data_IF_339286169165
#
_entry.id   IF_339286169165
#
_cell.length_a   1.000
_cell.length_b   1.000
_cell.length_c   1.000
_cell.angle_alpha   90.00
_cell.angle_beta   90.00
_cell.angle_gamma   90.00
#
_symmetry.space_group_name_H-M   'P 1'
#
loop_
_entity.id
_entity.type
_entity.pdbx_description
1 polymer ?
#
# COMPACT_ATOMS: atom_id res chain seq x y z
N UNK A 1 19.77 -48.22 44.36
CA UNK A 1 19.79 -46.43 44.85
C UNK A 1 19.85 -45.39 44.04
N UNK A 2 18.95 -44.48 43.06
CA UNK A 2 18.77 -43.30 42.35
C UNK A 2 19.85 -43.00 41.51
N UNK A 3 19.60 -42.94 40.31
CA UNK A 3 17.75 -41.78 39.95
C UNK A 3 17.97 -42.07 38.57
N UNK A 4 16.88 -42.54 37.70
CA UNK A 4 15.41 -41.74 37.51
C UNK A 4 16.17 -40.40 36.70
N UNK A 5 16.04 -40.73 35.47
CA UNK A 5 15.41 -39.14 34.51
C UNK A 5 16.09 -38.63 34.09
N UNK A 6 16.65 -38.81 32.72
CA UNK A 6 17.75 -37.82 31.99
C UNK A 6 17.89 -38.63 30.35
N UNK A 7 16.91 -39.87 29.98
CA UNK A 7 16.84 -40.25 28.68
C UNK A 7 15.42 -39.37 28.28
N UNK A 8 15.22 -38.46 28.10
CA UNK A 8 14.48 -38.14 26.83
C UNK A 8 14.28 -36.93 26.82
N UNK A 9 15.35 -35.79 26.30
CA UNK A 9 15.23 -34.94 25.40
C UNK A 9 16.43 -35.06 24.12
N UNK A 10 16.59 -36.14 23.65
CA UNK A 10 17.88 -36.32 22.98
C UNK A 10 16.88 -37.07 21.53
N UNK A 11 16.09 -36.41 20.81
CA UNK A 11 15.24 -36.16 19.70
C UNK A 11 14.53 -35.53 19.08
N UNK A 12 15.17 -34.43 18.55
CA UNK A 12 14.16 -33.46 17.02
C UNK A 12 14.97 -32.43 17.15
N UNK A 13 16.39 -32.84 16.75
CA UNK A 13 16.92 -31.49 16.28
C UNK A 13 16.52 -31.85 14.49
N UNK A 14 16.05 -30.79 14.01
CA UNK A 14 16.15 -29.34 13.44
C UNK A 14 16.70 -30.00 12.00
N UNK A 15 16.23 -30.63 11.06
CA UNK A 15 16.88 -30.77 9.70
C UNK A 15 15.71 -29.75 8.63
N UNK A 16 16.20 -28.95 7.99
CA UNK A 16 15.80 -28.21 6.68
C UNK A 16 17.07 -27.78 6.07
N UNK A 17 18.18 -28.39 5.88
CA UNK A 17 19.25 -27.92 5.48
C UNK A 17 19.24 -28.56 3.78
N UNK A 18 18.25 -27.78 2.89
CA UNK A 18 18.78 -28.26 1.27
C UNK A 18 20.17 -28.15 0.70
N UNK A 19 20.72 -28.87 0.60
CA UNK A 19 22.45 -28.51 0.03
C UNK A 19 22.08 -28.49 -1.93
N UNK A 20 22.88 -28.03 -2.45
CA UNK A 20 22.72 -27.43 -3.55
C UNK A 20 23.90 -29.10 -4.24
N UNK A 21 24.18 -28.88 -5.92
CA UNK A 21 25.07 -30.09 -6.25
C UNK A 21 26.44 -30.14 -6.24
N UNK A 22 26.95 -29.31 -5.31
CA UNK A 22 28.34 -28.25 -5.56
C UNK A 22 28.68 -28.44 -3.76
N UNK A 23 27.66 -29.44 -2.93
CA UNK A 23 27.92 -29.72 -1.49
C UNK A 23 28.15 -27.75 -0.39
N UNK A 24 27.61 -27.06 -0.78
CA UNK A 24 27.90 -25.85 -0.18
C UNK A 24 26.57 -25.50 0.19
N UNK A 25 26.97 -25.65 1.44
CA UNK A 25 26.38 -25.50 2.71
C UNK A 25 26.29 -23.37 3.05
N UNK A 26 24.72 -23.06 2.43
CA UNK A 26 24.92 -21.61 2.90
C UNK A 26 24.77 -21.19 4.21
N UNK A 27 25.29 -21.18 4.98
CA UNK A 27 24.71 -20.94 6.46
C UNK A 27 24.85 -19.42 6.51
N UNK A 28 23.39 -19.08 6.27
CA UNK A 28 23.08 -17.56 6.81
C UNK A 28 23.01 -17.10 7.87
N UNK A 29 24.21 -17.21 8.56
CA UNK A 29 24.57 -16.05 10.24
C UNK A 29 24.29 -14.83 9.83
N UNK A 30 22.72 -14.48 10.44
CA UNK A 30 22.68 -13.51 10.89
C UNK A 30 23.12 -13.00 12.05
N UNK A 31 24.08 -12.26 11.95
CA UNK A 31 24.94 -11.67 13.17
C UNK A 31 24.36 -10.29 13.59
N UNK A 32 23.61 -10.81 14.84
CA UNK A 32 23.18 -9.49 15.60
C UNK A 32 23.88 -8.71 15.91
N UNK A 33 24.40 -7.38 15.43
CA UNK A 33 25.12 -6.37 16.00
C UNK A 33 23.96 -5.60 15.75
N UNK A 34 23.04 -5.37 16.67
CA UNK A 34 22.03 -4.12 16.98
C UNK A 34 22.22 -2.75 16.57
N UNK A 35 22.40 -2.83 14.96
CA UNK A 35 22.47 -1.60 14.60
C UNK A 35 20.97 -0.26 15.55
N UNK A 36 21.64 0.68 16.65
CA UNK A 36 20.90 1.20 17.44
C UNK A 36 19.44 1.91 16.66
N UNK A 37 19.33 2.03 15.66
CA UNK A 37 18.31 2.59 14.53
C UNK A 37 17.57 1.20 13.85
N UNK A 38 17.88 0.34 14.03
CA UNK A 38 16.81 -1.28 13.44
C UNK A 38 15.78 -1.19 14.71
N UNK A 39 14.63 -0.63 14.56
CA UNK A 39 13.50 -0.81 15.37
C UNK A 39 12.83 -2.32 15.25
N UNK A 40 12.69 -3.33 15.94
CA UNK A 40 12.16 -4.13 15.85
C UNK A 40 10.55 -3.98 14.71
N UNK A 41 10.95 -5.06 13.94
CA UNK A 41 9.52 -5.16 13.17
C UNK A 41 8.70 -5.56 14.18
N UNK A 42 7.51 -4.35 14.13
CA UNK A 42 6.38 -4.54 14.89
C UNK A 42 5.77 -5.79 15.18
N UNK A 43 5.85 -6.96 14.40
CA UNK A 43 5.67 -8.04 14.16
C UNK A 43 6.43 -9.88 13.93
N UNK A 44 6.19 -10.24 14.35
CA UNK A 44 6.74 -11.60 14.36
C UNK A 44 6.44 -12.08 12.87
N UNK A 45 7.58 -13.23 12.36
CA UNK A 45 7.50 -13.70 10.82
C UNK A 45 6.43 -14.34 10.56
N UNK A 46 5.38 -15.21 11.47
CA UNK A 46 4.05 -15.97 11.85
C UNK A 46 3.17 -14.77 11.68
N UNK A 47 3.37 -14.31 12.43
CA UNK A 47 2.25 -12.88 12.29
C UNK A 47 2.25 -12.01 10.74
N UNK A 48 3.43 -11.80 10.26
CA UNK A 48 3.44 -11.46 8.88
C UNK A 48 3.37 -12.38 7.70
N UNK A 49 3.24 -13.47 8.01
CA UNK A 49 2.67 -14.75 6.87
C UNK A 49 1.64 -14.81 7.22
N UNK A 50 0.47 -15.18 8.71
CA UNK A 50 -0.34 -14.85 8.68
C UNK A 50 -1.56 -13.85 8.01
N UNK A 51 -1.09 -12.63 8.29
CA UNK A 51 -1.01 -10.92 7.79
C UNK A 51 -1.10 -11.10 5.62
N UNK A 52 -0.09 -11.87 5.47
CA UNK A 52 0.39 -11.60 4.13
C UNK A 52 -0.84 -12.84 3.45
N UNK A 53 -1.60 -14.32 4.29
CA UNK A 53 -2.87 -15.03 3.58
C UNK A 53 -3.87 -14.11 3.94
N UNK A 54 -4.19 -14.09 5.11
CA UNK A 54 -5.62 -13.68 5.55
C UNK A 54 -5.94 -12.49 5.79
N UNK A 55 -4.80 -11.37 5.49
CA UNK A 55 -5.06 -9.75 5.78
C UNK A 55 -5.20 -8.99 6.76
N UNK A 56 -5.29 -7.96 6.88
CA UNK A 56 -5.51 -7.29 8.32
C UNK A 56 -6.99 -7.94 9.24
N UNK A 57 -6.61 -8.17 10.34
CA UNK A 57 -7.63 -8.86 11.07
C UNK A 57 -8.43 -7.17 11.59
N UNK A 58 -9.70 -7.67 11.32
CA UNK A 58 -10.91 -6.28 11.62
C UNK A 58 -11.56 -6.58 12.35
N UNK A 59 -11.06 -5.93 13.56
CA UNK A 59 -11.72 -6.27 15.26
C UNK A 59 -11.54 -5.46 15.95
N UNK A 60 -12.85 -5.46 16.76
CA UNK A 60 -12.40 -3.88 17.76
C UNK A 60 -11.49 -4.12 19.16
N UNK A 61 -11.00 -3.07 19.36
CA UNK A 61 -10.39 -3.19 20.50
C UNK A 61 -10.24 -1.77 21.78
N UNK A 62 -10.08 -2.29 22.45
CA UNK A 62 -10.42 -1.28 24.19
C UNK A 62 -9.41 -0.39 23.82
N UNK A 63 -8.61 0.37 22.75
CA UNK A 63 -8.19 1.76 22.57
C UNK A 63 -8.99 2.33 21.75
N UNK A 64 -10.01 1.70 20.60
CA UNK A 64 -10.62 2.68 19.95
C UNK A 64 -11.99 3.31 20.89
N UNK A 65 -12.67 4.33 20.50
CA UNK A 65 -13.72 4.72 20.66
C UNK A 65 -15.19 3.74 20.66
N UNK A 66 -16.20 3.99 21.16
CA UNK A 66 -17.41 3.09 21.38
C UNK A 66 -17.94 2.93 20.17
N UNK A 67 -18.17 4.37 19.32
CA UNK A 67 -18.44 4.14 17.90
C UNK A 67 -17.27 3.38 16.78
N UNK A 68 -16.15 3.68 17.10
CA UNK A 68 -15.22 2.65 15.98
C UNK A 68 -15.69 1.16 16.50
N UNK A 69 -15.43 1.07 17.82
CA UNK A 69 -15.71 -0.89 18.00
C UNK A 69 -16.98 -0.99 17.54
N UNK A 70 -18.07 -0.59 17.62
CA UNK A 70 -19.25 -0.59 17.34
C UNK A 70 -19.44 -0.88 15.39
N UNK A 71 -18.63 -0.01 14.52
CA UNK A 71 -18.85 -0.61 13.44
C UNK A 71 -17.85 -1.76 13.22
N UNK A 72 -16.24 -1.69 13.74
CA UNK A 72 -15.96 -3.01 13.63
C UNK A 72 -16.29 -4.20 14.12
N UNK A 73 -17.36 -4.52 14.56
CA UNK A 73 -18.21 -5.80 14.91
C UNK A 73 -18.79 -6.52 13.30
N UNK A 74 -19.20 -5.64 12.29
CA UNK A 74 -19.55 -5.76 11.53
C UNK A 74 -18.85 -5.12 10.15
N UNK A 75 -17.73 -4.22 10.32
CA UNK A 75 -16.99 -3.96 8.76
C UNK A 75 -16.39 -5.27 7.98
N UNK A 76 -15.81 -6.05 8.49
CA UNK A 76 -15.30 -7.11 8.16
C UNK A 76 -16.27 -7.71 6.74
N UNK A 77 -17.72 -7.90 7.61
CA UNK A 77 -18.76 -8.25 6.81
C UNK A 77 -19.63 -7.55 6.26
N UNK A 78 -19.74 -6.47 6.28
CA UNK A 78 -19.82 -4.91 5.32
C UNK A 78 -18.91 -5.11 3.88
N UNK A 79 -17.54 -5.35 4.65
CA UNK A 79 -16.50 -5.43 3.59
C UNK A 79 -16.46 -6.23 2.36
N UNK A 80 -16.91 -7.77 2.93
CA UNK A 80 -17.06 -8.85 1.90
C UNK A 80 -18.21 -8.77 1.17
N UNK A 81 -19.42 -8.78 1.70
CA UNK A 81 -20.53 -8.20 0.68
C UNK A 81 -20.14 -6.94 -0.13
N UNK A 82 -19.81 -6.18 0.07
CA UNK A 82 -19.77 -5.19 -1.37
C UNK A 82 -18.37 -5.79 -1.77
N UNK A 83 -17.72 -6.49 -1.76
CA UNK A 83 -16.47 -7.14 -2.41
C UNK A 83 -17.02 -8.19 -3.42
N UNK A 84 -17.96 -8.40 -3.21
CA UNK A 84 -19.08 -9.45 -3.77
C UNK A 84 -19.84 -9.48 -4.77
N UNK A 85 -20.08 -7.93 -4.66
CA UNK A 85 -20.57 -7.24 -5.77
C UNK A 85 -20.56 -7.13 -7.15
N UNK A 86 -18.46 -7.14 -6.88
CA UNK A 86 -17.79 -7.05 -8.21
C UNK A 86 -17.34 -8.13 -8.90
N UNK A 87 -17.94 -8.18 -10.37
CA UNK A 87 -17.51 -9.80 -11.33
C UNK A 87 -16.05 -9.84 -10.84
N UNK A 88 -16.13 -10.84 -10.82
CA UNK A 88 -14.74 -11.90 -10.82
C UNK A 88 -14.29 -11.43 -12.19
N UNK A 89 -14.48 -11.00 -13.46
CA UNK A 89 -14.41 -10.77 -14.95
C UNK A 89 -13.24 -9.43 -14.56
N UNK A 90 -13.61 -8.98 -13.60
CA UNK A 90 -12.85 -7.12 -13.33
C UNK A 90 -11.87 -7.49 -12.38
N UNK A 91 -11.74 -8.25 -11.58
CA UNK A 91 -10.39 -8.93 -10.66
C UNK A 91 -9.53 -9.31 -11.93
N UNK A 92 -9.96 -10.32 -12.60
CA UNK A 92 -9.38 -11.06 -13.76
C UNK A 92 -8.51 -9.98 -14.42
N UNK A 93 -9.19 -8.72 -15.13
CA UNK A 93 -8.93 -7.41 -15.82
C UNK A 93 -7.69 -7.14 -14.95
N UNK A 94 -7.76 -6.82 -13.73
CA UNK A 94 -6.63 -5.83 -13.24
C UNK A 94 -5.72 -7.41 -12.66
N UNK A 95 -5.42 -8.43 -12.80
CA UNK A 95 -4.48 -9.53 -13.20
C UNK A 95 -3.99 -9.45 -14.00
N UNK A 96 -4.55 -9.54 -15.18
CA UNK A 96 -3.98 -9.54 -16.37
C UNK A 96 -2.96 -8.37 -17.02
N UNK A 97 -3.54 -6.92 -16.60
CA UNK A 97 -2.84 -5.80 -16.52
C UNK A 97 -1.63 -5.36 -15.73
N UNK A 98 -1.53 -6.58 -14.19
CA UNK A 98 -0.19 -6.44 -13.41
C UNK A 98 0.73 -7.38 -14.19
N UNK A 99 0.15 -8.50 -15.18
CA UNK A 99 1.10 -9.17 -15.70
C UNK A 99 1.55 -8.58 -17.14
N UNK A 100 0.94 -7.91 -17.47
CA UNK A 100 1.55 -6.79 -18.35
C UNK A 100 2.86 -5.64 -17.82
N UNK A 101 2.50 -5.08 -16.89
CA UNK A 101 3.13 -4.53 -15.87
C UNK A 101 4.53 -5.13 -15.87
N UNK A 102 4.69 -6.64 -15.49
CA UNK A 102 5.87 -7.18 -15.21
C UNK A 102 6.65 -7.52 -16.47
N UNK A 103 5.79 -7.49 -17.06
CA UNK A 103 6.68 -8.15 -18.53
C UNK A 103 6.83 -6.76 -19.70
N UNK A 104 6.46 -5.63 -19.22
CA UNK A 104 6.86 -4.81 -19.50
C UNK A 104 8.33 -4.46 -20.06
N UNK A 105 8.95 -3.86 -21.26
CA UNK A 105 10.06 -3.73 -21.71
C UNK A 105 10.92 -2.85 -20.57
N UNK A 106 9.99 -1.61 -20.84
CA UNK A 106 11.02 -0.30 -20.11
C UNK A 106 10.30 -0.15 -18.82
N UNK A 107 11.32 0.84 -18.35
CA UNK A 107 10.74 0.81 -16.68
C UNK A 107 9.25 2.32 -16.77
N UNK A 108 9.41 3.09 -17.43
CA UNK A 108 8.40 3.92 -17.98
C UNK A 108 7.04 2.73 -18.21
N UNK A 109 6.91 1.84 -19.33
CA UNK A 109 5.66 1.41 -19.44
C UNK A 109 5.31 0.33 -18.39
N UNK A 110 6.36 -0.33 -17.48
CA UNK A 110 5.86 -1.37 -16.29
C UNK A 110 5.05 -0.32 -15.48
N UNK A 111 5.39 0.88 -15.27
CA UNK A 111 5.06 1.96 -14.07
C UNK A 111 3.19 2.22 -14.45
N UNK A 112 3.33 2.79 -16.34
CA UNK A 112 2.47 3.07 -16.96
C UNK A 112 0.90 1.86 -16.91
N UNK A 113 1.86 0.76 -16.69
CA UNK A 113 0.88 -0.87 -16.72
C UNK A 113 0.17 -0.48 -15.41
N UNK A 114 1.30 -0.72 -14.44
CA UNK A 114 0.84 -0.49 -13.18
C UNK A 114 -0.08 0.26 -12.36
N UNK A 115 -0.15 1.63 -13.34
CA UNK A 115 -1.14 2.72 -12.47
C UNK A 115 -2.25 2.34 -13.36
N UNK A 116 -2.26 1.86 -14.90
CA UNK A 116 -3.62 1.20 -15.36
C UNK A 116 -4.27 0.29 -14.69
N UNK A 117 -3.49 -0.76 -13.98
CA UNK A 117 -3.97 -1.78 -12.98
C UNK A 117 -5.14 -1.08 -12.03
N UNK A 118 -4.20 -0.68 -11.72
CA UNK A 118 -4.80 0.45 -10.86
C UNK A 118 -6.36 1.05 -10.66
N UNK A 119 -6.52 1.67 -11.74
CA UNK A 119 -7.05 2.10 -12.35
C UNK A 119 -8.72 1.53 -12.46
N UNK A 120 -8.29 0.37 -13.31
CA UNK A 120 -9.10 -0.51 -13.58
C UNK A 120 -9.81 -1.30 -12.04
N UNK A 121 -8.94 -2.14 -11.07
CA UNK A 121 -9.34 -1.56 -9.57
C UNK A 121 -10.36 -1.10 -9.15
N UNK A 122 -9.39 0.28 -9.44
CA UNK A 122 -10.85 2.00 -8.78
C UNK A 122 -11.84 1.71 -9.76
N UNK A 123 -12.02 1.34 -10.69
CA UNK A 123 -13.13 1.43 -11.92
C UNK A 123 -14.16 0.82 -11.30
N UNK A 124 -13.70 -0.57 -11.01
CA UNK A 124 -14.60 -1.76 -10.34
C UNK A 124 -15.34 -2.08 -9.27
N UNK A 125 -14.31 -1.09 -8.06
CA UNK A 125 -14.24 -1.40 -6.95
C UNK A 125 -15.05 -0.41 -6.38
N UNK A 126 -14.91 0.97 -6.56
CA UNK A 126 -15.24 2.42 -6.25
C UNK A 126 -16.89 2.56 -6.39
N UNK A 127 -17.27 2.35 -6.98
CA UNK A 127 -19.22 2.07 -6.99
C UNK A 127 -19.49 1.31 -5.83
N UNK A 128 -19.04 0.60 -5.07
CA UNK A 128 -19.14 0.41 -3.76
C UNK A 128 -18.19 0.38 -2.41
N UNK A 129 -17.63 1.17 -2.51
CA UNK A 129 -16.72 1.75 -1.19
C UNK A 129 -17.54 3.25 -1.14
N UNK A 130 -16.86 3.14 0.29
CA UNK A 130 -17.19 4.58 0.97
C UNK A 130 -16.36 5.59 0.34
N UNK A 131 -15.59 5.44 -0.60
CA UNK A 131 -14.81 6.53 -1.33
C UNK A 131 -15.16 7.41 -1.67
N UNK A 132 -15.32 8.53 -1.94
CA UNK A 132 -15.69 9.59 -2.72
C UNK A 132 -15.29 11.11 -3.45
N UNK A 133 -15.69 11.64 -3.91
CA UNK A 133 -14.54 13.29 -4.55
C UNK A 133 -14.61 14.10 -3.00
N UNK A 134 -13.51 14.53 -2.53
CA UNK A 134 -13.57 15.15 -1.54
C UNK A 134 -13.41 14.26 0.13
N UNK A 135 -13.01 13.03 -0.19
CA UNK A 135 -12.65 12.68 1.24
C UNK A 135 -11.42 12.62 1.00
N UNK A 136 -10.67 13.58 1.89
CA UNK A 136 -9.38 13.65 2.18
C UNK A 136 -8.06 12.72 3.62
N UNK A 137 -9.12 11.26 3.73
CA UNK A 137 -8.37 10.83 5.18
C UNK A 137 -6.88 10.11 4.62
N UNK A 138 -7.10 9.65 3.35
CA UNK A 138 -6.13 8.84 2.88
C UNK A 138 -4.78 9.86 2.37
N UNK A 139 -4.90 11.19 2.13
CA UNK A 139 -3.91 12.38 2.04
C UNK A 139 -3.57 12.58 3.56
N UNK A 140 -3.67 11.73 4.83
CA UNK A 140 -2.85 12.41 5.95
C UNK A 140 -2.21 11.15 6.58
N UNK A 141 -2.45 9.97 6.00
CA UNK A 141 -1.26 8.91 6.34
C UNK A 141 -0.48 8.56 5.52
N UNK A 142 0.60 7.51 5.41
CA UNK A 142 1.81 7.63 4.88
C UNK A 142 1.38 6.58 3.56
N UNK A 143 1.76 7.31 2.41
CA UNK A 143 2.12 7.06 0.92
C UNK A 143 3.21 6.29 0.34
N UNK A 144 3.60 5.67 0.60
CA UNK A 144 5.12 4.96 0.09
C UNK A 144 4.80 4.71 -1.43
N UNK A 145 5.67 5.30 -2.11
CA UNK A 145 5.71 5.19 -3.33
C UNK A 145 7.61 4.75 -3.54
N UNK A 146 7.63 3.97 -4.78
CA UNK A 146 9.02 3.52 -5.40
C UNK A 146 9.70 4.95 -6.06
N UNK A 147 10.84 5.11 -5.86
CA UNK A 147 11.21 6.03 -7.07
C UNK A 147 11.17 6.05 -8.54
N UNK A 148 10.86 4.99 -9.19
CA UNK A 148 10.73 4.90 -10.41
C UNK A 148 9.54 5.27 -11.05
N UNK A 149 8.38 5.44 -9.67
CA UNK A 149 7.00 6.13 -9.78
C UNK A 149 6.99 7.28 -9.37
N UNK A 150 7.90 7.72 -8.26
CA UNK A 150 8.11 8.76 -7.78
C UNK A 150 8.66 10.14 -9.47
N UNK A 151 9.62 9.25 -9.86
CA UNK A 151 9.84 9.99 -11.25
C UNK A 151 9.20 10.12 -12.67
N UNK A 152 8.43 9.12 -12.62
CA UNK A 152 7.09 9.23 -13.42
C UNK A 152 6.19 10.09 -13.18
N UNK A 153 5.80 10.17 -11.94
CA UNK A 153 4.91 10.94 -11.26
C UNK A 153 5.63 12.63 -11.39
N UNK A 154 6.76 12.87 -11.14
CA UNK A 154 7.49 13.88 -11.43
C UNK A 154 7.04 14.56 -12.83
N UNK A 155 7.64 13.77 -13.53
CA UNK A 155 7.45 14.02 -14.89
C UNK A 155 5.88 14.57 -15.83
N UNK A 156 4.94 13.74 -15.13
CA UNK A 156 3.59 14.06 -15.31
C UNK A 156 3.10 15.45 -14.64
N UNK A 157 3.84 15.98 -13.61
CA UNK A 157 2.92 17.02 -12.84
C UNK A 157 4.20 18.05 -13.06
N UNK A 158 5.30 18.07 -13.92
CA UNK A 158 5.77 18.93 -13.82
C UNK A 158 6.58 19.31 -12.74
N UNK A 159 7.51 18.42 -12.11
CA UNK A 159 8.14 18.86 -10.62
C UNK A 159 8.99 17.47 -10.31
N UNK A 160 10.12 17.89 -10.36
CA UNK A 160 11.06 16.70 -10.43
C UNK A 160 11.41 16.20 -8.67
N UNK A 161 11.12 14.53 -8.59
CA UNK A 161 11.29 14.40 -6.83
C UNK A 161 12.58 14.97 -6.42
N UNK A 162 12.59 14.94 -4.75
CA UNK A 162 13.68 14.94 -4.19
C UNK A 162 14.61 13.77 -4.03
N UNK A 163 16.01 13.92 -4.50
CA UNK A 163 16.74 12.21 -4.44
C UNK A 163 16.83 12.00 -3.28
N UNK A 164 16.75 10.72 -2.55
CA UNK A 164 16.90 9.86 -1.74
C UNK A 164 17.85 10.22 -0.84
N UNK A 165 18.93 10.75 -1.31
CA UNK A 165 20.17 10.94 -0.37
C UNK A 165 19.50 12.30 0.40
N UNK A 166 18.85 12.95 -0.01
CA UNK A 166 17.74 14.27 0.54
C UNK A 166 17.02 14.08 1.58
N UNK A 167 16.29 12.70 1.47
CA UNK A 167 15.13 12.25 2.16
C UNK A 167 15.27 13.01 3.73
N UNK A 168 14.50 13.87 4.04
CA UNK A 168 14.14 13.90 5.85
C UNK A 168 13.53 13.00 5.91
N UNK A 169 13.21 12.55 7.61
CA UNK A 169 11.71 11.86 7.68
C UNK A 169 10.68 13.18 8.43
N UNK A 170 9.95 12.06 7.55
CA UNK A 170 8.14 12.71 7.13
C UNK A 170 7.39 12.36 8.82
N UNK A 171 6.67 13.80 8.69
CA UNK A 171 6.00 13.50 9.73
C UNK A 171 4.45 12.76 9.26
N UNK A 172 4.71 10.86 9.99
CA UNK A 172 3.71 10.03 9.62
C UNK A 172 2.66 9.77 10.39
N UNK A 173 1.93 10.31 10.87
CA UNK A 173 1.00 10.22 11.52
C UNK A 173 -0.19 11.52 12.16
N UNK A 174 -1.51 11.38 11.66
CA UNK A 174 -1.89 12.52 12.26
C UNK A 174 -2.53 13.68 11.19
N UNK A 175 -3.44 14.58 11.17
CA UNK A 175 -3.76 15.71 10.30
C UNK A 175 -2.68 16.58 9.95
N UNK A 176 -1.86 16.49 10.59
CA UNK A 176 -0.77 17.93 10.82
C UNK A 176 0.28 17.90 9.77
N UNK A 177 0.38 16.96 9.14
CA UNK A 177 0.98 16.56 8.28
C UNK A 177 0.16 15.90 6.85
N UNK A 178 -0.59 16.62 6.00
CA UNK A 178 -1.23 16.26 4.79
C UNK A 178 -0.35 16.41 3.94
N UNK A 179 -0.79 14.98 2.86
CA UNK A 179 0.13 15.38 1.78
C UNK A 179 0.38 16.25 0.90
N UNK A 180 1.32 16.51 0.09
CA UNK A 180 1.87 17.52 -0.28
C UNK A 180 1.08 18.06 -1.37
N UNK A 181 -0.01 17.13 -1.97
CA UNK A 181 -0.56 17.62 -3.07
C UNK A 181 -2.09 17.71 -2.99
N UNK A 182 -2.04 17.24 -1.17
CA UNK A 182 -4.06 17.83 -1.25
C UNK A 182 -4.07 19.94 -0.78
N UNK A 183 -4.97 20.05 -2.09
CA UNK A 183 -5.87 21.19 -1.80
C UNK A 183 -7.06 21.51 -2.07
N UNK A 184 -7.49 21.90 -0.36
CA UNK A 184 -9.14 21.89 -0.85
C UNK A 184 -9.76 20.86 0.06
N UNK A 185 -9.07 19.94 0.10
CA UNK A 185 -9.89 18.68 0.68
C UNK A 185 -9.63 18.04 -0.53
N UNK A 186 -8.80 18.12 -2.29
CA UNK A 186 -9.16 17.23 -2.57
C UNK A 186 -7.45 17.15 -3.58
N UNK A 187 -7.03 16.09 -3.92
CA UNK A 187 -5.79 16.10 -4.83
C UNK A 187 -5.85 16.85 -5.65
N UNK A 188 -5.07 17.89 -6.19
CA UNK A 188 -4.20 18.79 -6.98
C UNK A 188 -3.86 17.74 -8.41
N UNK A 189 -3.85 16.48 -8.08
CA UNK A 189 -3.15 15.96 -9.21
C UNK A 189 -3.91 14.86 -9.22
N UNK A 190 -5.13 14.75 -8.88
CA UNK A 190 -6.05 13.43 -8.98
C UNK A 190 -5.97 12.46 -10.23
N UNK A 191 -5.74 13.10 -11.42
CA UNK A 191 -4.97 12.43 -12.78
C UNK A 191 -4.48 12.06 -12.72
N UNK A 192 -3.01 12.23 -11.88
CA UNK A 192 -2.07 11.20 -12.10
C UNK A 192 -1.57 10.82 -10.72
N UNK A 193 -2.25 10.48 -9.90
CA UNK A 193 -2.03 9.94 -8.69
C UNK A 193 -1.40 8.63 -8.68
N UNK A 194 -0.61 8.42 -7.60
CA UNK A 194 0.20 6.74 -7.58
C UNK A 194 -1.03 5.66 -7.10
N UNK A 195 -0.18 4.43 -8.13
CA UNK A 195 -1.36 3.25 -7.88
C UNK A 195 -1.61 3.10 -6.66
N UNK A 196 -1.10 3.36 -5.36
CA UNK A 196 -1.49 2.69 -4.24
C UNK A 196 -2.67 4.01 -3.63
N UNK A 197 -2.43 5.53 -4.47
CA UNK A 197 -3.33 6.28 -3.79
C UNK A 197 -4.97 6.34 -4.79
N UNK A 198 -4.92 5.13 -5.95
CA UNK A 198 -6.10 4.69 -6.70
C UNK A 198 -6.50 3.56 -6.06
N UNK A 199 -5.80 2.76 -6.07
CA UNK A 199 -6.21 1.29 -5.30
C UNK A 199 -6.55 1.37 -3.83
N UNK A 200 -6.57 2.65 -2.81
CA UNK A 200 -6.85 2.60 -1.52
C UNK A 200 -7.95 2.74 -1.33
N UNK A 201 -9.16 2.08 -1.49
CA UNK A 201 -10.75 1.99 -1.15
C UNK A 201 -10.70 1.40 -0.10
N UNK A 202 -11.52 1.95 0.89
CA UNK A 202 -12.67 1.50 2.06
C UNK A 202 -13.64 0.88 1.64
N UNK A 203 -14.07 -0.85 1.75
CA UNK A 203 -14.80 -1.29 1.79
C UNK A 203 -16.17 -1.42 2.57
N UNK A 204 -15.98 -0.54 3.50
CA UNK A 204 -17.43 -0.52 4.77
C UNK A 204 -17.57 0.66 3.48
N UNK A 205 -18.98 0.96 4.89
CA UNK A 205 -20.07 1.81 4.20
C UNK A 205 -19.67 3.39 4.11
N UNK A 206 -18.81 3.69 4.97
CA UNK A 206 -18.67 5.26 5.21
C UNK A 206 -17.08 5.66 5.96
N UNK A 207 -16.86 6.57 5.74
CA UNK A 207 -15.55 7.53 6.12
C UNK A 207 -15.47 6.95 7.37
N UNK A 208 -15.93 6.62 8.80
CA UNK A 208 -15.89 6.81 9.67
C UNK A 208 -14.56 5.98 10.41
N UNK A 209 -14.43 5.03 9.83
CA UNK A 209 -13.00 4.00 9.83
C UNK A 209 -11.53 4.24 9.58
N UNK A 210 -11.88 5.22 8.38
CA UNK A 210 -10.66 5.79 7.99
C UNK A 210 -10.14 7.35 8.97
N UNK A 211 -10.96 8.03 9.84
CA UNK A 211 -10.70 8.87 10.81
C UNK A 211 -9.45 8.84 11.91
N UNK A 212 -8.81 9.54 11.47
CA UNK A 212 -7.17 9.49 12.51
C UNK A 212 -7.98 9.82 13.95
N UNK A 213 -7.62 8.76 14.79
CA UNK A 213 -7.31 8.82 15.99
C UNK A 213 -6.79 10.20 16.92
N UNK A 214 -7.09 10.93 17.84
CA UNK A 214 -6.24 11.57 18.76
C UNK A 214 -5.18 11.11 19.23
N UNK A 215 -5.74 9.44 19.70
CA UNK A 215 -4.93 8.74 20.56
C UNK A 215 -3.43 8.30 19.43
N UNK A 216 -3.56 8.73 18.16
CA UNK A 216 -2.61 7.95 17.20
C UNK A 216 -2.31 6.57 16.91
N UNK A 217 -3.62 5.61 17.40
CA UNK A 217 -4.19 4.49 17.51
C UNK A 217 -4.34 3.97 15.76
N UNK A 218 -4.26 3.12 15.04
CA UNK A 218 -4.56 2.60 13.84
C UNK A 218 -5.40 1.96 13.36
N UNK A 219 -6.69 2.78 13.05
CA UNK A 219 -8.10 1.72 12.94
C UNK A 219 -7.33 0.99 12.10
N UNK A 220 -8.53 -0.60 11.96
CA UNK A 220 -8.05 -1.60 11.13
C UNK A 220 -8.88 -1.25 10.27
N UNK A 221 -8.95 -0.61 8.77
CA UNK A 221 -10.35 -0.35 8.11
C UNK A 221 -9.79 -1.24 6.99
N UNK A 222 -11.11 -1.61 6.34
CA UNK A 222 -11.21 -3.16 5.48
C UNK A 222 -11.04 -2.53 3.98
N UNK A 223 -9.52 -2.63 3.58
CA UNK A 223 -9.18 -2.27 2.78
C UNK A 223 -9.49 -2.89 1.53
N UNK A 224 -9.94 -2.39 0.20
CA UNK A 224 -10.38 -3.77 -1.02
C UNK A 224 -8.65 -4.55 -1.30
N UNK A 225 -8.44 -5.71 -1.44
CA UNK A 225 -7.08 -6.48 -1.37
C UNK A 225 -6.58 -5.92 -2.37
N UNK A 226 -5.27 -4.89 -1.90
CA UNK A 226 -4.30 -4.66 -3.02
C UNK A 226 -2.94 -5.14 -3.02
N UNK A 227 -2.93 -6.66 -2.22
CA UNK A 227 -1.75 -7.55 -2.53
C UNK A 227 -1.10 -7.60 -3.76
N UNK A 228 -1.73 -7.69 -4.67
CA UNK A 228 -1.33 -7.82 -6.26
C UNK A 228 -0.62 -6.82 -6.29
N UNK A 229 -0.99 -5.75 -6.49
CA UNK A 229 -0.69 -4.67 -7.08
C UNK A 229 0.67 -4.17 -5.86
N UNK A 230 0.39 -4.25 -4.30
CA UNK A 230 2.06 -4.02 -4.19
C UNK A 230 2.93 -4.87 -4.64
N UNK A 231 2.88 -6.67 -4.27
CA UNK A 231 3.52 -7.25 -4.90
C UNK A 231 4.13 -6.94 -6.12
N UNK A 232 3.60 -6.56 -7.61
CA UNK A 232 3.96 -5.76 -8.65
C UNK A 232 4.98 -4.87 -8.59
N UNK A 233 4.67 -3.38 -7.59
CA UNK A 233 5.22 -2.64 -7.52
C UNK A 233 6.65 -2.71 -6.86
N UNK A 234 6.70 -4.13 -5.82
CA UNK A 234 8.37 -4.58 -5.69
C UNK A 234 9.01 -4.74 -6.87
N UNK A 235 8.20 -5.63 -7.75
CA UNK A 235 8.97 -6.42 -8.75
C UNK A 235 9.20 -4.93 -9.57
N UNK A 236 8.31 -3.56 -10.39
CA UNK A 236 8.95 -3.21 -11.04
C UNK A 236 9.73 -1.72 -10.39
N UNK A 237 9.94 -1.70 -8.99
CA UNK A 237 10.66 -0.76 -8.29
C UNK A 237 12.16 -0.50 -9.19
N UNK A 238 12.67 -2.32 -9.83
CA UNK A 238 13.86 -2.51 -10.14
C UNK A 238 15.03 -2.24 -8.83
N UNK A 239 16.30 -2.33 -9.01
CA UNK A 239 17.34 -1.91 -8.43
C UNK A 239 17.65 -0.10 -8.59
N UNK A 240 18.79 0.16 -7.30
CA UNK A 240 18.12 -0.24 -6.04
C UNK A 240 16.73 0.10 -5.86
N UNK A 241 15.99 -1.08 -4.83
CA UNK A 241 14.57 -1.06 -4.42
C UNK A 241 13.86 -0.20 -3.83
N UNK A 242 14.27 1.27 -4.34
CA UNK A 242 14.22 2.29 -3.01
C UNK A 242 12.50 2.68 -3.47
N UNK A 243 11.92 2.77 -2.00
CA UNK A 243 10.75 3.77 -1.97
C UNK A 243 10.66 4.71 -0.56
N UNK A 244 9.69 5.71 -0.62
CA UNK A 244 9.63 6.77 0.24
C UNK A 244 8.13 7.28 0.32
N UNK A 245 7.97 8.29 1.17
CA UNK A 245 6.84 8.66 1.84
C UNK A 245 6.55 9.92 0.73
N UNK A 246 5.66 10.15 0.01
CA UNK A 246 5.19 11.19 -0.90
C UNK A 246 5.93 12.31 -0.52
N UNK A 247 5.57 12.75 1.16
CA UNK A 247 5.81 14.05 1.93
C UNK A 247 7.77 14.00 1.45
N UNK A 248 8.36 13.31 1.15
CA UNK A 248 9.71 13.11 1.25
C UNK A 248 10.40 13.35 -0.16
N UNK A 249 9.65 12.09 -1.26
CA UNK A 249 9.61 12.78 -2.31
C UNK A 249 9.51 14.30 -3.33
N UNK A 250 8.23 14.86 -2.79
CA UNK A 250 7.62 15.81 -3.28
C UNK A 250 7.44 16.81 -1.77
N UNK A 251 8.52 17.48 -1.00
CA UNK A 251 8.16 18.06 0.34
C UNK A 251 7.40 19.27 -0.07
N UNK A 252 6.90 19.95 1.22
CA UNK A 252 5.96 21.13 1.07
C UNK A 252 6.84 22.55 1.20
N UNK A 253 8.12 22.77 1.19
CA UNK A 253 8.95 23.71 1.86
C UNK A 253 9.05 24.12 -0.07
N UNK A 254 9.54 23.40 -0.56
CA UNK A 254 9.95 23.29 -2.26
C UNK A 254 8.68 23.60 -3.17
N UNK A 255 7.09 23.51 -2.78
CA UNK A 255 6.05 23.63 -3.24
C UNK A 255 6.17 25.28 -3.73
N UNK A 256 6.84 25.54 -4.56
CA UNK A 256 6.23 27.30 -4.60
C UNK A 256 7.57 27.89 -5.68
N UNK A 257 8.53 27.23 -6.27
CA UNK A 257 9.48 27.49 -6.57
C UNK A 257 9.95 27.54 -8.26
N UNK A 258 8.53 27.97 -9.40
CA UNK A 258 8.23 28.56 -10.47
C UNK A 258 6.92 28.08 -10.83
N UNK A 259 6.57 29.29 -11.80
CA UNK A 259 5.01 29.88 -11.48
C UNK A 259 4.36 28.51 -12.88
N UNK A 260 3.07 28.62 -12.10
CA UNK A 260 1.75 27.72 -12.33
C UNK A 260 1.43 27.94 -14.12
N UNK A 261 1.97 27.42 -14.50
CA UNK A 261 0.79 27.46 -15.88
C UNK A 261 -0.13 26.43 -15.91
N UNK A 262 -1.23 26.92 -15.69
CA UNK A 262 -2.44 26.01 -15.36
C UNK A 262 -3.06 25.07 -16.55
N UNK A 263 -2.82 23.82 -16.25
CA UNK A 263 -3.27 22.75 -17.17
C UNK A 263 -4.77 22.49 -17.06
N UNK A 264 -5.20 22.99 -17.92
CA UNK A 264 -7.10 22.12 -17.60
C UNK A 264 -6.91 21.22 -16.96
N UNK A 265 -8.22 20.89 -16.23
CA UNK A 265 -8.48 19.78 -16.01
C UNK A 265 -9.21 18.95 -17.29
N UNK A 266 -8.42 17.79 -17.57
CA UNK A 266 -9.32 16.79 -18.57
C UNK A 266 -10.13 16.72 -18.50
N UNK A 267 -11.93 16.65 -19.45
CA UNK A 267 -12.95 15.82 -18.94
C UNK A 267 -13.06 14.49 -18.52
N UNK A 268 -13.59 14.37 -17.58
CA UNK A 268 -14.51 12.89 -17.56
C UNK A 268 -14.16 11.93 -18.41
N UNK A 269 -13.20 10.91 -18.43
CA UNK A 269 -13.64 9.62 -19.32
C UNK A 269 -14.73 9.36 -19.62
N UNK A 270 -15.13 10.02 -21.04
CA UNK A 270 -16.66 9.44 -21.49
C UNK A 270 -16.46 8.26 -22.05
N UNK A 271 -16.93 7.04 -21.33
CA UNK A 271 -17.16 5.13 -21.99
C UNK A 271 -18.05 5.58 -22.80
N UNK A 272 -17.34 5.01 -24.16
CA UNK A 272 -18.10 5.06 -25.39
C UNK A 272 -18.81 3.68 -25.04
N UNK A 273 -20.16 3.32 -24.96
CA UNK A 273 -20.80 2.67 -24.49
C UNK A 273 -21.10 2.25 -26.77
N UNK A 274 -20.25 1.23 -27.04
CA UNK A 274 -20.23 0.32 -28.09
C UNK A 274 -21.12 -0.73 -27.73
N UNK A 275 -22.48 -0.24 -27.72
CA UNK A 275 -23.55 -1.14 -27.98
C UNK A 275 -24.65 -0.38 -29.13
N UNK A 276 -24.63 -0.57 -30.21
CA UNK A 276 -25.61 -0.38 -31.34
C UNK A 276 -24.93 -0.78 -32.60
N UNK A 277 -25.21 -2.34 -33.05
CA UNK A 277 -25.86 -3.24 -33.98
C UNK A 277 -26.37 -4.85 -33.48
#
# INVERSE_FOLDING_TARGET
>A
MLNSDQDAQEHLMNENNSADSEGRVHTFTVTADPDPMVRPLPMTLDQALDYLHHGVLVAPSPEFPDAVNTRLASAAQTAARQCAKVPAAATQRVLNLLDVAVKAPTQVQRVAWHRRAADALSSAFAPHAACRAGCSHCCHIPVKISAVEARALGKAIGRAPVPLAEHQPASVTGYNSPCPFLAGGRCSIYAERPAVCRSHLNMDEDALLCELLPSGAEVPVPYVDTRPLMAVAVLIAGEPRAAADLRQWFPEHLLGQRPRRAVPCPPPFKIQDENHA
#
